data_IF_105027513339
#
_entry.id   IF_105027513339
#
_cell.length_a   1.000
_cell.length_b   1.000
_cell.length_c   1.000
_cell.angle_alpha   90.00
_cell.angle_beta   90.00
_cell.angle_gamma   90.00
#
_symmetry.space_group_name_H-M   'P 1'
#
loop_
_entity.id
_entity.type
_entity.pdbx_description
1 polymer ?
#
# COMPACT_ATOMS: atom_id res chain seq x y z
N UNK A 1 17.27 6.81 -3.08
CA UNK A 1 16.01 7.28 -2.19
C UNK A 1 15.95 8.53 -2.88
N UNK A 2 14.52 9.05 -3.35
CA UNK A 2 14.00 9.98 -4.07
C UNK A 2 12.75 10.60 -3.34
N UNK A 3 12.19 9.81 -2.07
CA UNK A 3 11.23 10.41 -1.33
C UNK A 3 10.42 9.01 -0.39
N UNK A 4 10.02 9.47 0.36
CA UNK A 4 9.04 8.76 1.24
C UNK A 4 7.79 9.25 1.47
N UNK A 5 6.68 8.25 2.30
CA UNK A 5 5.23 8.78 2.39
C UNK A 5 5.02 7.72 3.61
N UNK A 6 3.97 8.26 4.31
CA UNK A 6 3.21 7.22 5.59
C UNK A 6 2.12 7.64 5.53
N UNK A 7 1.09 7.05 5.40
CA UNK A 7 -0.35 7.02 5.23
C UNK A 7 -0.88 6.61 6.58
N UNK A 8 -1.91 6.56 7.52
CA UNK A 8 -2.38 6.16 8.61
C UNK A 8 -3.72 6.75 8.80
N UNK A 9 -5.07 5.99 9.16
CA UNK A 9 -6.09 6.11 9.66
C UNK A 9 -5.99 6.62 11.24
N UNK A 10 -7.34 7.72 11.14
CA UNK A 10 -7.72 8.33 12.24
C UNK A 10 -9.10 9.00 12.11
N UNK A 11 -10.19 8.28 13.25
CA UNK A 11 -11.44 8.86 13.30
C UNK A 11 -11.46 10.97 13.48
N UNK A 12 -10.64 11.23 14.14
CA UNK A 12 -10.44 12.59 14.53
C UNK A 12 -11.75 12.99 13.61
N UNK A 13 -10.52 13.48 12.35
CA UNK A 13 -11.71 14.78 11.33
C UNK A 13 -13.07 14.48 10.94
N UNK A 14 -13.52 12.91 10.80
CA UNK A 14 -15.17 13.10 10.62
C UNK A 14 -15.75 13.27 12.24
N UNK A 15 -15.08 12.83 13.31
CA UNK A 15 -15.67 13.21 14.59
C UNK A 15 -15.73 14.56 14.41
N UNK A 16 -14.70 15.00 14.06
CA UNK A 16 -14.83 16.84 14.15
C UNK A 16 -16.49 17.44 13.12
N UNK A 17 -15.98 16.96 11.65
CA UNK A 17 -16.93 17.14 11.05
C UNK A 17 -18.35 17.06 11.30
N UNK A 18 -18.64 15.72 11.63
CA UNK A 18 -20.33 15.08 12.05
C UNK A 18 -20.25 15.22 13.30
N UNK A 19 -19.75 15.59 13.93
CA UNK A 19 -20.37 15.19 15.95
C UNK A 19 -20.23 14.36 15.99
N UNK A 20 -20.37 12.99 15.08
CA UNK A 20 -20.49 11.43 15.97
C UNK A 20 -19.35 11.17 16.72
N UNK A 21 -19.26 10.14 17.40
CA UNK A 21 -18.17 10.03 18.52
C UNK A 21 -17.71 8.34 18.13
N UNK A 22 -17.12 8.00 18.30
CA UNK A 22 -16.60 6.42 18.21
C UNK A 22 -15.04 5.80 17.50
N UNK A 23 -14.84 4.54 17.49
CA UNK A 23 -13.61 4.20 16.66
C UNK A 23 -14.53 3.31 15.38
N UNK A 24 -15.56 3.89 15.18
CA UNK A 24 -16.25 3.01 14.07
C UNK A 24 -15.51 3.05 12.70
N UNK A 25 -15.24 1.89 12.18
CA UNK A 25 -14.64 2.01 10.33
C UNK A 25 -15.40 2.89 9.37
N UNK A 26 -16.52 3.14 9.77
CA UNK A 26 -17.10 3.98 8.90
C UNK A 26 -16.70 5.96 9.03
N UNK A 27 -15.87 6.03 10.25
CA UNK A 27 -15.31 7.45 10.31
C UNK A 27 -13.98 7.63 10.03
N UNK A 28 -13.22 6.12 9.95
CA UNK A 28 -11.81 6.11 9.57
C UNK A 28 -11.41 7.00 8.68
N UNK A 29 -10.43 8.04 8.10
CA UNK A 29 -10.17 8.71 7.13
C UNK A 29 -8.39 8.81 7.02
N UNK A 30 -7.91 8.85 5.88
CA UNK A 30 -6.76 8.30 6.07
C UNK A 30 -6.23 9.84 5.87
N UNK A 31 -4.75 9.88 7.24
CA UNK A 31 -3.97 11.04 6.95
C UNK A 31 -2.50 10.80 6.09
N UNK A 32 -2.01 11.57 5.78
CA UNK A 32 -0.36 11.28 4.93
C UNK A 32 0.10 12.10 4.89
N UNK A 33 1.32 11.96 5.40
CA UNK A 33 2.59 12.26 5.03
C UNK A 33 3.37 12.23 4.11
N UNK A 34 3.91 12.98 3.05
CA UNK A 34 5.23 12.65 2.31
C UNK A 34 6.12 13.65 2.30
N UNK A 35 7.61 12.97 1.87
CA UNK A 35 8.41 14.14 1.63
C UNK A 35 9.73 13.81 1.06
N UNK A 36 10.51 14.33 -0.11
CA UNK A 36 11.66 13.96 -0.77
C UNK A 36 13.05 13.93 -0.02
N UNK A 37 12.97 14.02 1.01
CA UNK A 37 14.43 14.00 2.10
C UNK A 37 13.93 12.53 2.19
N UNK A 38 15.05 12.22 3.28
CA UNK A 38 15.56 10.71 3.40
C UNK A 38 15.07 10.57 5.03
N UNK A 39 14.03 9.74 4.99
CA UNK A 39 12.82 9.28 6.18
C UNK A 39 14.28 9.46 7.79
N UNK A 40 15.04 8.77 7.61
CA UNK A 40 15.79 8.54 8.62
C UNK A 40 16.25 10.06 9.67
N UNK A 41 16.60 11.07 8.67
CA UNK A 41 16.54 12.65 9.39
C UNK A 41 15.51 13.61 9.00
N UNK A 42 14.02 12.84 9.13
CA UNK A 42 12.73 13.78 8.88
C UNK A 42 12.10 13.95 10.36
N UNK A 43 12.58 15.06 10.73
CA UNK A 43 12.48 15.13 12.86
C UNK A 43 10.54 15.21 12.72
N UNK A 44 10.04 15.79 11.62
CA UNK A 44 8.33 15.31 11.67
C UNK A 44 7.75 14.37 11.62
N UNK A 45 8.78 13.02 10.92
CA UNK A 45 7.89 11.87 10.77
C UNK A 45 8.31 11.46 12.18
N UNK A 46 10.21 11.23 12.42
CA UNK A 46 10.30 10.86 14.23
C UNK A 46 9.10 11.57 14.69
N UNK A 47 8.70 12.61 15.00
CA UNK A 47 7.53 13.16 15.78
C UNK A 47 5.94 12.34 15.52
N UNK A 48 6.24 12.70 14.76
CA UNK A 48 4.35 11.76 14.28
C UNK A 48 4.64 9.89 14.56
N UNK A 49 5.41 9.11 14.09
CA UNK A 49 5.78 8.32 14.27
C UNK A 49 6.07 7.86 16.12
N UNK A 50 6.03 8.97 16.84
CA UNK A 50 6.35 8.29 18.56
C UNK A 50 4.77 9.60 19.02
N UNK A 51 4.21 9.88 18.15
CA UNK A 51 3.00 10.38 18.64
C UNK A 51 1.38 9.41 18.19
N UNK A 52 1.51 8.79 16.87
CA UNK A 52 0.70 8.29 16.82
C UNK A 52 0.29 6.90 16.55
N UNK A 53 -0.94 6.47 17.32
CA UNK A 53 -1.04 5.27 17.30
C UNK A 53 -2.67 4.76 16.06
N UNK A 54 -2.49 4.14 15.56
CA UNK A 54 -3.64 3.48 14.53
C UNK A 54 -3.53 2.08 13.96
N UNK A 55 -5.05 1.49 13.72
CA UNK A 55 -4.87 0.21 13.38
C UNK A 55 -4.94 -0.03 11.82
N UNK A 56 -4.33 0.94 11.13
CA UNK A 56 -4.07 0.70 9.71
C UNK A 56 -3.26 1.64 8.77
N UNK A 57 -1.94 0.96 8.87
CA UNK A 57 -1.19 2.24 7.68
C UNK A 57 -0.30 1.63 6.57
N UNK A 58 0.09 2.63 5.67
CA UNK A 58 1.04 2.02 4.60
C UNK A 58 2.08 3.11 4.95
N UNK A 59 3.11 2.45 4.76
CA UNK A 59 4.71 3.44 4.49
C UNK A 59 5.07 2.74 3.34
N UNK A 60 5.83 3.93 2.14
CA UNK A 60 6.54 3.65 1.30
C UNK A 60 7.54 4.18 1.28
N UNK A 61 8.92 3.90 1.24
CA UNK A 61 10.42 4.31 0.54
C UNK A 61 9.87 4.32 -1.06
N UNK A 62 10.45 5.57 -1.46
CA UNK A 62 10.52 5.41 -3.22
C UNK A 62 12.52 5.54 -3.56
N UNK A 63 12.42 4.66 -4.44
CA UNK A 63 13.36 4.92 -4.95
C UNK A 63 13.11 4.84 -6.98
N UNK A 64 13.06 5.85 -7.56
CA UNK A 64 12.52 5.41 -8.77
C UNK A 64 13.73 6.02 -9.43
N UNK A 65 13.69 4.80 -11.05
CA UNK A 65 15.04 5.00 -11.78
C UNK A 65 15.00 5.73 -12.32
N UNK A 66 14.98 7.23 -11.77
CA UNK A 66 15.37 8.46 -12.50
C UNK A 66 14.37 8.59 -13.43
N UNK A 67 13.68 7.89 -14.16
CA UNK A 67 12.48 8.31 -15.19
C UNK A 67 11.59 9.43 -14.85
N UNK A 68 11.61 9.70 -13.73
CA UNK A 68 9.87 10.90 -13.20
C UNK A 68 10.59 11.68 -11.96
N UNK A 69 10.05 12.71 -12.06
CA UNK A 69 10.58 13.84 -11.71
C UNK A 69 10.83 13.70 -9.54
N UNK A 70 11.42 13.94 -9.27
CA UNK A 70 11.52 13.80 -8.05
C UNK A 70 10.61 14.98 -7.29
N UNK A 71 9.82 14.90 -6.84
CA UNK A 71 8.81 15.62 -6.31
C UNK A 71 7.49 15.05 -5.16
N UNK A 72 7.18 15.92 -4.67
CA UNK A 72 6.29 15.45 -3.11
C UNK A 72 4.90 14.57 -4.12
N UNK A 73 4.67 15.45 -4.92
CA UNK A 73 3.23 14.36 -5.23
C UNK A 73 3.62 13.54 -6.63
N UNK A 74 4.84 12.99 -6.48
CA UNK A 74 5.00 11.28 -6.64
C UNK A 74 5.41 10.60 -5.82
N UNK A 75 4.98 11.11 -4.62
CA UNK A 75 5.40 10.08 -3.26
C UNK A 75 4.32 9.21 -2.80
N UNK A 76 4.39 8.16 -2.87
CA UNK A 76 3.01 7.61 -2.21
C UNK A 76 3.02 7.74 -0.59
N UNK A 77 2.15 6.90 0.27
CA UNK A 77 0.66 6.78 -0.52
C UNK A 77 -0.23 7.70 -1.27
N UNK A 78 -1.02 7.53 -2.39
CA UNK A 78 -1.84 8.38 -3.01
C UNK A 78 -3.38 8.05 -2.29
N UNK A 79 -3.80 9.04 -2.31
CA UNK A 79 -5.18 9.04 -1.34
C UNK A 79 -6.24 9.58 -2.37
N UNK A 80 -7.52 8.95 -2.23
CA UNK A 80 -8.33 8.48 -3.56
C UNK A 80 -9.54 8.34 -2.27
N UNK A 81 -10.27 9.59 -1.96
CA UNK A 81 -11.18 9.71 -0.60
C UNK A 81 -10.87 8.95 0.67
N UNK A 82 -11.40 7.56 0.60
CA UNK A 82 -10.93 6.99 2.16
C UNK A 82 -9.88 6.10 1.94
N UNK A 83 -9.33 6.13 0.75
CA UNK A 83 -8.60 4.72 0.32
C UNK A 83 -7.26 5.22 0.21
N UNK A 84 -6.04 4.62 0.57
CA UNK A 84 -4.60 4.50 0.41
C UNK A 84 -4.29 3.59 -0.64
N UNK A 85 -3.78 3.75 -2.03
CA UNK A 85 -2.92 3.50 -3.12
C UNK A 85 -1.56 2.97 -2.52
N UNK A 86 -0.47 2.31 -2.73
CA UNK A 86 0.52 2.42 -3.08
C UNK A 86 1.50 1.30 -4.07
N UNK A 87 2.58 1.45 -4.98
CA UNK A 87 2.71 0.52 -5.77
C UNK A 87 4.27 0.69 -5.76
N UNK A 88 4.96 -0.61 -5.58
CA UNK A 88 6.21 -0.69 -5.87
C UNK A 88 6.46 -1.64 -7.52
N UNK A 89 6.99 -1.33 -7.93
CA UNK A 89 7.46 -1.93 -9.21
C UNK A 89 7.31 -0.75 -10.78
N UNK A 90 7.10 -1.67 -12.00
CA UNK A 90 6.59 -0.77 -12.82
C UNK A 90 5.88 -1.18 -13.95
N UNK A 91 4.84 -0.08 -14.38
CA UNK A 91 4.21 -0.45 -15.47
C UNK A 91 4.68 -0.54 -16.96
N UNK A 92 4.51 -1.34 -17.76
CA UNK A 92 4.99 -2.10 -19.00
C UNK A 92 4.66 -0.99 -19.82
N UNK A 93 5.93 -0.13 -20.67
CA UNK A 93 5.36 0.98 -21.62
C UNK A 93 3.66 1.85 -21.08
N UNK A 94 3.99 2.28 -19.73
CA UNK A 94 3.36 3.16 -19.52
C UNK A 94 2.96 4.62 -20.27
N UNK A 95 4.40 5.30 -21.00
CA UNK A 95 4.23 5.75 -21.68
C UNK A 95 3.69 6.25 -22.84
N UNK A 96 3.12 5.00 -23.45
CA UNK A 96 2.33 4.91 -24.54
C UNK A 96 0.53 4.63 -24.26
N UNK A 97 0.44 4.03 -22.84
CA UNK A 97 -1.11 3.92 -22.85
C UNK A 97 -1.87 4.78 -21.89
N UNK A 98 -0.68 5.98 -21.14
CA UNK A 98 -0.94 7.14 -20.92
C UNK A 98 -2.08 8.03 -20.71
N UNK A 99 -1.89 8.41 -22.57
CA UNK A 99 -3.07 9.00 -22.95
C UNK A 99 -4.45 8.13 -23.25
N UNK A 100 -4.66 6.87 -24.15
CA UNK A 100 -5.43 6.09 -23.74
C UNK A 100 -6.06 5.80 -22.42
N UNK A 101 -5.06 5.86 -21.34
CA UNK A 101 -5.78 5.17 -19.81
C UNK A 101 -6.64 6.89 -19.51
N UNK A 102 -5.94 8.15 -19.46
CA UNK A 102 -6.38 9.35 -19.60
C UNK A 102 -8.28 9.64 -19.97
N UNK A 103 -7.64 9.26 -21.57
CA UNK A 103 -9.14 9.34 -22.04
C UNK A 103 -10.05 8.49 -21.78
N UNK A 104 -9.82 6.97 -21.43
CA UNK A 104 -11.04 6.00 -20.60
C UNK A 104 -11.36 6.67 -19.39
N UNK A 105 -10.77 7.27 -18.67
CA UNK A 105 -11.24 7.83 -17.17
C UNK A 105 -12.21 8.79 -17.80
N UNK A 106 -13.32 8.96 -16.40
CA UNK A 106 -14.38 9.90 -16.34
C UNK A 106 -13.55 10.98 -15.79
N UNK A 107 -13.96 12.55 -16.29
CA UNK A 107 -13.04 13.48 -15.75
C UNK A 107 -12.60 13.79 -14.22
N UNK A 108 -13.98 13.32 -13.49
CA UNK A 108 -12.96 13.23 -11.99
C UNK A 108 -12.13 12.55 -11.86
N UNK A 109 -11.34 11.17 -12.39
CA UNK A 109 -10.72 10.31 -12.01
C UNK A 109 -9.60 11.35 -12.45
N UNK A 110 -9.39 11.92 -13.51
CA UNK A 110 -8.50 12.38 -14.20
C UNK A 110 -7.88 13.52 -13.80
N UNK A 111 -9.07 14.58 -13.13
CA UNK A 111 -8.17 15.49 -12.03
C UNK A 111 -7.85 15.14 -10.35
N UNK A 112 -8.11 14.03 -10.48
CA UNK A 112 -7.68 13.37 -9.00
C UNK A 112 -5.84 12.94 -8.57
N UNK A 113 -5.65 12.84 -10.02
CA UNK A 113 -4.15 12.50 -10.95
C UNK A 113 -3.22 13.79 -10.90
N UNK A 114 -2.76 14.17 -9.66
CA UNK A 114 -1.64 15.29 -9.26
C UNK A 114 -0.14 14.96 -9.77
N UNK A 115 0.32 14.12 -9.79
CA UNK A 115 1.61 13.95 -10.32
C UNK A 115 1.19 13.00 -11.68
N UNK A 116 2.70 12.20 -11.55
CA UNK A 116 3.06 12.03 -13.23
C UNK A 116 3.41 10.59 -13.39
N UNK A 117 3.46 9.68 -12.10
CA UNK A 117 4.07 8.06 -12.35
C UNK A 117 3.02 7.25 -12.38
N UNK A 118 3.08 6.59 -12.98
CA UNK A 118 2.39 5.48 -13.26
C UNK A 118 1.45 4.82 -12.08
N UNK A 119 2.33 4.93 -10.81
CA UNK A 119 1.46 3.93 -9.87
C UNK A 119 -0.15 5.36 -9.78
N UNK A 120 0.13 6.86 -9.81
CA UNK A 120 -1.08 7.29 -9.31
C UNK A 120 -2.14 7.18 -10.24
N UNK A 121 -1.77 7.05 -11.74
CA UNK A 121 -2.31 6.80 -12.94
C UNK A 121 -3.20 5.27 -12.97
N UNK A 122 -2.51 4.24 -12.14
CA UNK A 122 -3.15 2.94 -11.55
C UNK A 122 -4.19 3.39 -10.98
N UNK A 123 -3.75 3.72 -10.17
CA UNK A 123 -4.36 3.96 -8.67
C UNK A 123 -5.98 4.68 -8.83
N UNK A 124 -6.36 5.55 -9.61
CA UNK A 124 -7.32 6.48 -10.49
C UNK A 124 -7.92 5.55 -11.13
N UNK A 125 -7.30 4.75 -12.25
CA UNK A 125 -7.90 3.32 -13.20
C UNK A 125 -8.71 2.31 -12.02
N UNK A 126 -7.53 2.05 -10.60
CA UNK A 126 -8.17 1.19 -9.85
C UNK A 126 -9.60 1.60 -9.14
N UNK A 127 -9.69 3.13 -8.54
CA UNK A 127 -10.69 3.50 -8.45
C UNK A 127 -11.82 3.52 -9.44
N UNK A 128 -11.45 4.14 -10.93
CA UNK A 128 -12.55 3.66 -11.65
C UNK A 128 -13.45 2.36 -11.56
N UNK A 129 -12.33 1.07 -11.83
CA UNK A 129 -12.77 0.05 -11.46
C UNK A 129 -13.84 -0.51 -10.80
N UNK A 130 -13.43 -0.11 -9.58
CA UNK A 130 -14.15 0.04 -7.98
C UNK A 130 -15.09 0.39 -7.93
N UNK A 131 -15.63 2.02 -8.35
CA UNK A 131 -16.49 2.75 -7.55
C UNK A 131 -17.15 2.79 -9.29
N UNK A 132 -17.01 2.93 -9.99
CA UNK A 132 -18.01 3.13 -11.37
C UNK A 132 -17.71 4.25 -11.87
N UNK A 133 -18.15 5.07 -12.78
CA UNK A 133 -18.61 6.19 -13.12
C UNK A 133 -18.71 7.61 -12.16
N UNK A 134 -19.88 7.00 -11.42
CA UNK A 134 -20.92 7.98 -10.47
C UNK A 134 -20.35 7.32 -8.58
N UNK A 135 -19.79 6.63 -8.61
CA UNK A 135 -19.43 5.52 -7.29
C UNK A 135 -18.83 6.88 -6.08
N UNK A 136 -18.98 6.00 -4.79
CA UNK A 136 -18.38 7.35 -4.01
C UNK A 136 -17.22 6.55 -3.34
N UNK A 137 -16.38 7.62 -3.38
CA UNK A 137 -14.93 7.59 -2.77
C UNK A 137 -14.80 7.16 -1.45
N UNK A 138 -15.34 7.90 -0.55
CA UNK A 138 -15.94 7.48 0.74
C UNK A 138 -17.15 6.56 1.05
N UNK A 139 -17.36 5.60 0.34
CA UNK A 139 -17.93 4.03 0.58
C UNK A 139 -16.93 3.51 1.28
N UNK A 140 -17.51 2.41 1.93
CA UNK A 140 -16.65 0.92 2.19
C UNK A 140 -17.28 -0.22 0.89
N UNK A 141 -15.81 -0.37 0.86
CA UNK A 141 -15.97 -1.65 0.06
C UNK A 141 -15.77 -2.93 1.01
N UNK A 142 -16.26 -3.93 0.79
CA UNK A 142 -15.54 -5.00 1.39
C UNK A 142 -14.19 -6.06 0.89
N UNK A 143 -13.47 -6.61 1.68
CA UNK A 143 -12.09 -6.97 0.61
C UNK A 143 -12.48 -7.59 -0.57
N UNK A 144 -13.26 -8.52 -0.81
CA UNK A 144 -13.98 -9.34 -2.07
C UNK A 144 -14.26 -7.90 -3.57
N UNK A 145 -14.79 -7.35 -3.35
CA UNK A 145 -14.97 -5.75 -4.21
C UNK A 145 -13.57 -5.23 -4.33
N UNK A 146 -13.12 -5.01 -3.28
CA UNK A 146 -11.54 -4.82 -3.97
C UNK A 146 -10.60 -5.30 -4.61
N UNK A 147 -10.86 -6.74 -4.34
CA UNK A 147 -10.19 -7.69 -4.62
C UNK A 147 -10.37 -7.88 -6.25
N UNK A 148 -11.67 -7.65 -6.61
CA UNK A 148 -12.07 -8.13 -7.95
C UNK A 148 -11.67 -6.30 -8.51
N UNK A 149 -11.98 -5.26 -8.13
CA UNK A 149 -11.64 -4.42 -8.24
C UNK A 149 -10.11 -4.35 -9.22
N UNK A 150 -9.20 -4.86 -8.30
CA UNK A 150 -7.70 -5.00 -8.88
C UNK A 150 -7.83 -6.10 -10.60
N UNK A 151 -8.39 -7.09 -10.15
CA UNK A 151 -8.20 -7.77 -11.31
C UNK A 151 -8.73 -6.92 -12.43
N UNK A 152 -9.37 -6.30 -12.10
CA UNK A 152 -10.46 -5.56 -13.64
C UNK A 152 -9.34 -4.76 -13.66
N UNK A 153 -8.56 -4.07 -13.41
CA UNK A 153 -7.29 -3.10 -13.16
C UNK A 153 -6.43 -3.61 -14.15
N UNK A 154 -5.72 -4.59 -13.62
CA UNK A 154 -5.08 -5.28 -14.61
C UNK A 154 -5.66 -5.89 -16.36
N UNK A 155 -6.69 -6.31 -15.72
CA UNK A 155 -7.04 -6.78 -17.44
C UNK A 155 -7.12 -5.31 -18.19
N UNK A 156 -7.45 -4.28 -17.85
CA UNK A 156 -7.74 -3.12 -18.39
C UNK A 156 -6.25 -2.45 -18.42
N UNK A 157 -5.20 -2.37 -17.88
CA UNK A 157 -3.91 -2.55 -18.35
C UNK A 157 -3.59 -3.14 -19.38
N UNK A 158 -3.18 -4.68 -18.71
CA UNK A 158 -3.19 -5.45 -20.32
C UNK A 158 -3.60 -5.43 -21.89
N UNK A 159 -5.12 -4.75 -21.61
CA UNK A 159 -5.47 -4.83 -23.12
C UNK A 159 -5.00 -3.17 -23.85
N UNK A 160 -5.06 -2.22 -22.78
CA UNK A 160 -4.53 -0.83 -23.42
C UNK A 160 -3.24 -1.14 -23.55
N UNK A 161 -2.34 -2.06 -22.94
CA UNK A 161 -0.81 -2.46 -23.15
C UNK A 161 -0.74 -2.61 -24.47
N UNK A 162 -1.84 -4.37 -25.25
CA UNK A 162 -1.75 -4.91 -26.18
C UNK A 162 -2.54 -4.33 -27.50
N UNK A 163 -3.38 -3.21 -27.18
CA UNK A 163 -3.80 -2.34 -28.34
C UNK A 163 -2.31 -0.94 -28.36
N UNK A 164 -2.15 -0.45 -27.50
CA UNK A 164 -1.52 1.04 -27.56
C UNK A 164 0.21 0.72 -27.28
N UNK A 165 0.81 -0.16 -26.72
CA UNK A 165 1.86 -0.13 -27.11
C UNK A 165 2.38 0.03 -28.02
N UNK A 166 2.84 -0.52 -29.35
CA UNK A 166 3.14 -1.21 -30.62
C UNK A 166 4.34 -2.12 -29.97
N UNK A 167 5.58 -1.64 -30.84
CA UNK A 167 6.52 -2.03 -30.32
C UNK A 167 7.71 -2.13 -29.47
N UNK A 168 6.93 -0.95 -28.16
CA UNK A 168 7.43 -0.98 -26.80
C UNK A 168 7.69 -2.54 -26.14
N UNK A 169 8.48 -2.77 -24.85
CA UNK A 169 8.97 -3.90 -24.10
C UNK A 169 7.80 -3.79 -23.61
N UNK A 170 6.69 -4.69 -22.89
CA UNK A 170 5.43 -4.80 -22.09
C UNK A 170 5.74 -5.34 -21.42
N UNK A 171 6.92 -5.15 -19.91
CA UNK A 171 6.69 -5.84 -18.81
C UNK A 171 6.21 -5.06 -17.47
N UNK A 172 5.17 -5.90 -17.10
CA UNK A 172 5.03 -5.26 -15.69
C UNK A 172 5.33 -6.10 -14.61
N UNK A 173 5.79 -5.12 -13.56
CA UNK A 173 6.38 -5.83 -12.09
C UNK A 173 5.27 -4.52 -10.78
N UNK A 174 4.45 -5.95 -10.67
CA UNK A 174 3.57 -4.67 -10.14
C UNK A 174 3.38 -5.66 -8.27
N UNK A 175 3.99 -4.34 -7.56
CA UNK A 175 3.11 -4.90 -6.13
C UNK A 175 2.34 -3.50 -5.80
N UNK A 176 1.38 -3.60 -6.19
CA UNK A 176 -0.16 -3.02 -5.58
C UNK A 176 -0.54 -3.08 -4.19
N UNK A 177 -0.73 -2.00 -3.39
CA UNK A 177 -1.27 -2.36 -1.94
C UNK A 177 -2.78 -1.01 -1.73
N UNK A 178 -3.81 -2.01 -1.61
CA UNK A 178 -4.71 -0.75 -1.42
C UNK A 178 -5.48 -0.88 0.04
N UNK A 179 -5.74 0.18 0.48
CA UNK A 179 -5.77 0.21 2.10
C UNK A 179 -6.91 0.89 2.39
N UNK A 180 -8.38 0.86 2.96
CA UNK A 180 -9.50 1.51 3.21
C UNK A 180 -9.09 1.90 5.20
N UNK A 181 -8.73 1.63 5.48
CA UNK A 181 -8.54 1.74 7.08
C UNK A 181 -8.89 0.24 8.11
N UNK A 182 -9.56 -0.25 7.48
CA UNK A 182 -10.39 -1.64 7.73
C UNK A 182 -10.37 -2.11 6.84
N UNK A 183 -10.21 -2.48 5.77
CA UNK A 183 -10.16 -3.36 4.62
C UNK A 183 -8.70 -3.46 3.56
N UNK A 184 -7.94 -4.79 3.16
CA UNK A 184 -6.38 -4.23 2.93
C UNK A 184 -6.76 -5.33 1.85
N UNK A 185 -6.24 -5.50 0.63
CA UNK A 185 -6.06 -5.81 -0.62
C UNK A 185 -4.30 -5.67 -0.21
N UNK A 186 -3.53 -6.79 -0.80
CA UNK A 186 -2.13 -6.15 -1.65
C UNK A 186 -2.17 -7.31 -2.61
N UNK A 187 -1.38 -6.99 -3.99
CA UNK A 187 -1.29 -8.16 -5.03
C UNK A 187 0.62 -8.33 -5.52
N UNK A 188 0.82 -9.04 -5.64
CA UNK A 188 2.21 -9.34 -6.44
C UNK A 188 1.84 -9.75 -7.74
N UNK A 189 2.44 -8.88 -8.47
CA UNK A 189 1.59 -9.64 -10.02
C UNK A 189 3.32 -9.13 -11.06
N UNK A 190 3.11 -10.13 -11.87
CA UNK A 190 3.78 -10.39 -13.34
C UNK A 190 4.00 -10.67 -14.57
N UNK A 191 3.95 -9.65 -15.33
CA UNK A 191 3.80 -10.23 -16.64
C UNK A 191 4.53 -9.89 -17.60
N UNK A 192 4.95 -10.57 -18.95
CA UNK A 192 4.68 -11.78 -19.06
C UNK A 192 5.28 -12.77 -17.88
N UNK A 193 4.46 -14.44 -18.42
CA UNK A 193 5.34 -14.95 -17.58
C UNK A 193 6.69 -15.12 -17.94
N UNK A 194 7.34 -15.19 -16.29
CA UNK A 194 9.11 -15.66 -16.45
C UNK A 194 9.81 -13.98 -15.88
N UNK A 195 8.89 -12.24 -15.88
CA UNK A 195 9.51 -11.91 -15.31
C UNK A 195 9.36 -11.57 -14.11
N UNK A 196 9.90 -11.83 -13.44
CA UNK A 196 10.00 -11.32 -11.63
C UNK A 196 9.59 -10.01 -11.51
N UNK A 197 8.66 -9.53 -10.12
CA UNK A 197 8.41 -9.02 -10.05
C UNK A 197 9.18 -8.75 -7.89
N UNK A 198 9.00 -7.56 -7.86
CA UNK A 198 9.57 -7.43 -6.46
C UNK A 198 9.23 -8.38 -5.48
N UNK A 199 9.89 -8.52 -4.34
CA UNK A 199 9.28 -9.46 -3.45
C UNK A 199 8.32 -8.91 -2.89
N UNK A 200 7.72 -9.66 -2.38
CA UNK A 200 6.02 -9.47 -1.44
C UNK A 200 6.01 -10.25 -0.34
N UNK A 201 6.09 -10.21 0.80
CA UNK A 201 5.79 -11.46 2.25
C UNK A 201 4.46 -10.62 3.07
N UNK A 202 4.45 -11.60 3.34
CA UNK A 202 3.00 -10.81 4.32
C UNK A 202 3.40 -12.04 6.12
N UNK A 203 2.88 -11.55 6.72
CA UNK A 203 2.94 -11.90 8.54
C UNK A 203 1.58 -11.83 9.12
N UNK A 204 1.30 -12.80 9.82
CA UNK A 204 0.56 -12.98 11.29
C UNK A 204 0.72 -12.55 12.57
N UNK A 205 2.43 -12.94 12.66
CA UNK A 205 3.02 -13.22 13.54
C UNK A 205 4.19 -11.63 13.88
N UNK A 206 4.64 -11.80 12.80
CA UNK A 206 5.58 -10.77 12.87
C UNK A 206 5.33 -9.46 13.57
N UNK A 207 4.24 -8.68 14.07
CA UNK A 207 3.97 -7.59 14.62
C UNK A 207 4.12 -7.74 16.06
N UNK A 208 4.12 -9.40 16.76
CA UNK A 208 4.37 -9.34 18.04
C UNK A 208 6.18 -9.08 17.96
N UNK A 209 6.72 -9.27 17.05
CA UNK A 209 8.27 -8.95 16.79
C UNK A 209 8.68 -7.86 16.86
N UNK A 210 8.13 -7.07 16.01
CA UNK A 210 8.51 -5.79 15.62
C UNK A 210 8.00 -4.96 16.84
N UNK A 211 7.26 -5.22 17.53
CA UNK A 211 6.88 -3.89 18.60
C UNK A 211 7.43 -4.06 19.78
N UNK A 212 8.86 -3.49 20.47
CA UNK A 212 9.93 -3.90 21.46
C UNK A 212 10.11 -2.85 21.91
N UNK A 213 9.73 -1.83 21.70
CA UNK A 213 9.61 -0.34 22.35
C UNK A 213 11.39 0.13 23.05
N UNK A 214 12.45 -0.43 22.25
CA UNK A 214 13.72 -0.65 22.08
C UNK A 214 14.85 -1.40 23.45
N UNK A 215 15.62 -2.16 23.33
CA UNK A 215 16.78 -1.86 22.24
C UNK A 215 17.08 -2.87 21.41
N UNK A 216 17.53 -2.13 20.29
CA UNK A 216 17.67 -2.83 19.00
C UNK A 216 17.34 -2.72 17.54
N UNK A 217 18.08 -2.46 16.50
CA UNK A 217 17.10 -2.23 15.36
C UNK A 217 17.08 -3.67 14.66
N UNK A 218 15.64 -3.59 14.03
CA UNK A 218 14.48 -4.85 13.74
C UNK A 218 15.90 -5.66 12.41
N UNK A 219 16.93 -5.16 11.97
CA UNK A 219 17.64 -5.62 11.23
C UNK A 219 18.96 -6.24 11.77
N UNK A 220 19.07 -5.83 13.50
CA UNK A 220 20.34 -6.47 14.08
C UNK A 220 20.64 -7.67 13.95
N UNK A 221 21.14 -8.43 13.05
CA UNK A 221 21.47 -10.15 12.88
C UNK A 221 22.67 -10.74 14.00
N UNK A 222 22.91 -9.77 14.62
CA UNK A 222 24.37 -10.32 15.60
C UNK A 222 23.64 -11.01 16.78
N UNK A 223 22.30 -10.40 16.81
CA UNK A 223 21.57 -11.06 18.34
C UNK A 223 21.13 -11.99 18.80
N UNK A 224 21.38 -13.27 19.81
CA UNK A 224 21.49 -14.46 19.47
C UNK A 224 19.70 -14.59 19.62
N UNK A 225 18.77 -13.70 19.27
CA UNK A 225 17.99 -13.85 19.87
C UNK A 225 16.75 -13.92 21.01
N UNK A 226 17.95 -13.60 21.84
CA UNK A 226 17.17 -13.44 23.45
C UNK A 226 16.58 -12.39 23.28
N UNK A 227 14.96 -12.23 23.72
CA UNK A 227 14.79 -11.19 24.12
C UNK A 227 15.20 -10.82 25.20
N UNK A 228 15.62 -9.51 25.29
CA UNK A 228 16.21 -8.86 26.67
C UNK A 228 14.65 -9.22 27.28
N UNK A 229 14.54 -9.84 28.49
CA UNK A 229 13.59 -10.29 29.43
C UNK A 229 13.23 -9.03 29.85
N UNK A 230 14.23 -7.86 29.90
CA UNK A 230 13.73 -6.62 30.98
C UNK A 230 12.79 -5.84 29.94
N UNK A 231 12.56 -5.98 28.89
CA UNK A 231 11.56 -4.68 28.00
C UNK A 231 10.47 -5.20 27.45
N UNK A 232 10.06 -6.79 26.84
CA UNK A 232 8.96 -7.11 26.48
C UNK A 232 7.71 -6.20 27.75
N UNK A 233 6.94 -5.17 27.34
CA UNK A 233 6.12 -4.80 27.55
C UNK A 233 4.32 -5.66 27.77
N UNK A 234 4.80 -6.45 27.29
CA UNK A 234 3.35 -7.50 26.68
C UNK A 234 3.47 -8.58 26.58
N UNK A 235 3.11 -9.61 27.03
CA UNK A 235 2.87 -10.84 26.32
C UNK A 235 3.06 -11.05 24.71
N UNK A 236 2.65 -12.06 24.05
CA UNK A 236 2.83 -12.42 23.06
C UNK A 236 0.84 -12.66 22.71
N UNK A 237 0.17 -13.20 23.67
CA UNK A 237 -0.40 -13.44 23.92
C UNK A 237 -1.89 -12.11 23.79
N UNK A 238 -0.86 -11.25 24.55
CA UNK A 238 -1.25 -9.72 24.66
C UNK A 238 -1.62 -9.17 23.34
N UNK A 239 -1.04 -9.10 22.52
CA UNK A 239 -0.77 -8.45 20.77
C UNK A 239 -2.33 -9.06 20.54
N UNK A 240 -2.73 -8.11 19.69
CA UNK A 240 -3.90 -8.34 18.87
C UNK A 240 -3.78 -8.57 17.66
N UNK A 241 -5.02 -9.27 17.04
CA UNK A 241 -4.70 -9.47 15.81
C UNK A 241 -4.08 -8.48 15.05
N UNK A 242 -3.27 -8.87 13.88
CA UNK A 242 -2.45 -8.37 12.83
C UNK A 242 -1.98 -8.88 11.53
N UNK A 243 -2.23 -8.28 10.55
CA UNK A 243 -1.74 -8.45 9.08
C UNK A 243 -0.62 -7.46 8.85
N UNK A 244 0.96 -8.13 8.48
CA UNK A 244 1.70 -7.15 7.72
C UNK A 244 2.16 -7.96 6.32
N UNK A 245 2.26 -6.73 5.87
CA UNK A 245 2.57 -6.89 4.57
C UNK A 245 3.85 -5.92 3.86
N UNK A 246 5.02 -6.43 3.32
CA UNK A 246 6.05 -5.79 3.34
C UNK A 246 7.12 -6.21 1.59
N UNK A 247 7.37 -5.70 1.29
CA UNK A 247 8.20 -5.83 -0.09
C UNK A 247 10.31 -6.48 0.70
N UNK A 248 10.35 -6.81 2.07
CA UNK A 248 11.15 -7.53 2.51
C UNK A 248 10.93 -8.25 4.20
N UNK A 249 11.12 -8.99 4.58
CA UNK A 249 10.94 -9.82 5.93
C UNK A 249 11.57 -8.43 6.91
N UNK A 250 11.11 -7.95 7.85
CA UNK A 250 11.71 -6.45 8.46
C UNK A 250 11.67 -7.33 10.10
N UNK A 251 12.06 -8.80 10.18
CA UNK A 251 12.17 -9.21 11.67
C UNK A 251 13.15 -10.41 11.49
N UNK A 252 13.67 -10.20 12.97
CA UNK A 252 15.38 -11.34 13.11
C UNK A 252 14.82 -12.43 12.37
N UNK A 253 13.65 -13.60 12.39
CA UNK A 253 13.40 -14.43 12.26
C UNK A 253 12.53 -14.27 10.79
N UNK A 254 13.24 -14.68 9.88
CA UNK A 254 12.55 -14.65 8.57
C UNK A 254 11.64 -15.74 8.45
N UNK A 255 11.12 -17.02 9.38
CA UNK A 255 10.53 -17.73 9.12
C UNK A 255 9.11 -17.28 9.83
N UNK A 256 8.98 -16.14 10.43
CA UNK A 256 7.42 -15.71 10.58
C UNK A 256 7.00 -14.81 9.13
N UNK A 257 7.19 -15.02 7.92
CA UNK A 257 7.01 -14.31 6.95
C UNK A 257 6.86 -15.44 5.75
N UNK A 258 5.83 -15.23 5.04
CA UNK A 258 5.25 -15.56 4.06
C UNK A 258 5.67 -14.74 2.82
N UNK A 259 6.40 -15.51 1.61
CA UNK A 259 6.20 -15.10 0.19
C UNK A 259 5.14 -15.53 -0.26
N UNK A 260 4.64 -14.04 -1.19
CA UNK A 260 3.54 -14.18 -1.83
C UNK A 260 4.34 -14.53 -3.13
N UNK A 261 3.31 -15.59 -4.10
CA UNK A 261 3.66 -16.18 -5.05
C UNK A 261 3.43 -14.83 -6.47
N UNK A 262 4.13 -14.71 -7.37
CA UNK A 262 3.75 -13.91 -8.51
C UNK A 262 2.06 -14.35 -9.01
N UNK A 263 1.07 -13.40 -9.20
CA UNK A 263 -0.40 -13.40 -9.82
C UNK A 263 -1.20 -13.95 -8.50
N UNK A 264 -0.66 -13.52 -7.21
CA UNK A 264 -1.58 -14.03 -5.81
C UNK A 264 -1.52 -12.49 -5.11
N UNK A 265 -2.95 -12.33 -4.54
CA UNK A 265 -3.37 -11.71 -3.80
C UNK A 265 -3.30 -11.99 -2.10
N UNK A 266 -2.51 -10.64 -1.31
CA UNK A 266 -3.35 -11.32 0.24
C UNK A 266 -4.47 -10.48 0.65
N UNK A 267 -5.52 -11.08 0.96
CA UNK A 267 -6.71 -10.44 1.68
C UNK A 267 -7.04 -10.40 3.01
N UNK A 268 -7.07 -9.35 3.56
CA UNK A 268 -7.30 -9.04 4.94
C UNK A 268 -8.87 -8.40 5.01
N UNK A 269 -9.28 -8.76 5.87
CA UNK A 269 -10.93 -8.25 6.17
C UNK A 269 -10.89 -7.17 6.96
N UNK A 270 -12.11 -6.39 7.38
CA UNK A 270 -12.02 -5.44 8.87
C UNK A 270 -11.64 -6.67 9.92
N UNK A 271 -12.15 -7.97 9.99
CA UNK A 271 -11.44 -8.76 11.01
C UNK A 271 -10.24 -9.14 11.09
N UNK A 272 -9.45 -8.38 10.33
CA UNK A 272 -8.10 -8.66 10.74
C UNK A 272 -7.35 -10.44 10.38
N UNK A 273 -8.58 -10.92 9.56
CA UNK A 273 -8.37 -12.39 8.50
C UNK A 273 -7.47 -12.52 7.80
N UNK A 274 -6.84 -12.90 7.62
CA UNK A 274 -5.75 -13.19 6.22
C UNK A 274 -6.35 -14.32 5.31
N UNK A 275 -6.65 -14.03 3.94
CA UNK A 275 -6.28 -15.28 2.70
C UNK A 275 -5.88 -14.74 1.82
N UNK A 276 -4.79 -15.71 1.10
CA UNK A 276 -4.38 -15.46 0.05
C UNK A 276 -5.21 -16.55 -1.23
N UNK A 277 -5.27 -15.88 -2.17
CA UNK A 277 -6.24 -16.09 -3.13
C UNK A 277 -4.97 -15.92 -4.40
N UNK A 278 -5.23 -16.82 -5.87
CA UNK A 278 -4.73 -16.61 -7.42
C UNK A 278 -5.65 -15.13 -7.75
N UNK A 279 -5.36 -14.78 -8.49
CA UNK A 279 -5.85 -13.31 -9.71
C UNK A 279 -6.77 -14.32 -10.35
#
# INVERSE_FOLDING_TARGET
MDGFGVGWFSTVEQEFATGEHGRGKELLRPIVYTNIRPPMNDLVLQSIARGTSTTAIIAHVRAAPGLTPVVQTNCHPFTFGRHLFAHNGIVGAFASIRTPLLQYLPLRYQTAILGTTDAEHLGALYMFMLCGEEGDWTSLYGVHQLAEAMRKTIVMVENMQKEFAGNSKVENTLNLVINSGSEMVALRYASPAGVEAPSLYYSMKAGSTMNRKYTGHPDDTKGDGSLDEERDLYAKDDHGRHAIVASEPSTLNQDEWDLVEPSQMVLVDENIRLKVVDM
#
